data_IF_032013853364
#
_entry.id   IF_032013853364
#
_cell.length_a   1.000
_cell.length_b   1.000
_cell.length_c   1.000
_cell.angle_alpha   90.00
_cell.angle_beta   90.00
_cell.angle_gamma   90.00
#
_symmetry.space_group_name_H-M   'P 1'
#
loop_
_entity.id
_entity.type
_entity.pdbx_description
1 polymer ?
#
# COMPACT_ATOMS: atom_id res chain seq x y z
N UNK A 1 -7.31 12.29 4.89
CA UNK A 1 -6.14 11.68 4.74
C UNK A 1 -5.71 11.30 3.55
N UNK A 2 -4.88 11.45 2.52
CA UNK A 2 -4.18 10.78 1.59
C UNK A 2 -3.85 9.35 1.71
N UNK A 3 -4.24 8.67 0.97
CA UNK A 3 -4.16 7.12 1.09
C UNK A 3 -3.14 7.00 0.32
N UNK A 4 -2.18 5.37 0.28
CA UNK A 4 -0.92 5.01 0.31
C UNK A 4 -1.52 3.84 0.07
N UNK A 5 -1.09 3.06 -1.39
CA UNK A 5 -1.12 2.06 -1.65
C UNK A 5 -0.10 1.10 -1.43
N UNK A 6 0.92 -0.01 -1.01
CA UNK A 6 1.40 -0.15 -1.11
C UNK A 6 1.97 -1.74 -1.84
N UNK A 7 2.42 -1.95 -2.70
CA UNK A 7 2.47 -3.22 -3.34
C UNK A 7 3.98 -3.85 -2.89
N UNK A 8 3.83 -4.88 -2.35
CA UNK A 8 5.52 -5.52 -1.50
C UNK A 8 5.08 -6.69 -1.54
N UNK A 9 6.12 -7.42 -2.15
CA UNK A 9 6.00 -9.26 -2.00
C UNK A 9 6.41 -9.82 -0.47
N UNK A 10 7.06 -9.16 0.16
CA UNK A 10 7.70 -9.52 1.50
C UNK A 10 6.93 -8.90 2.78
N UNK A 11 5.91 -9.42 3.38
CA UNK A 11 5.44 -9.68 4.18
C UNK A 11 5.90 -8.95 5.53
N UNK A 12 7.15 -9.03 5.74
CA UNK A 12 8.18 -8.21 6.65
C UNK A 12 7.91 -6.85 6.12
N UNK A 13 8.31 -6.80 5.14
CA UNK A 13 8.87 -4.79 4.52
C UNK A 13 7.70 -4.40 4.44
N UNK A 14 6.11 -5.24 4.13
CA UNK A 14 5.19 -4.24 3.64
C UNK A 14 4.57 -3.62 5.62
N UNK A 15 4.61 -4.63 6.90
CA UNK A 15 4.40 -4.37 7.71
C UNK A 15 5.30 -3.35 8.24
N UNK A 16 6.84 -3.20 7.23
CA UNK A 16 7.71 -1.80 8.29
C UNK A 16 7.03 -0.61 7.43
N UNK A 17 7.15 -0.72 6.41
CA UNK A 17 6.47 0.32 5.57
C UNK A 17 4.83 1.46 6.09
N UNK A 18 4.05 -0.04 6.32
CA UNK A 18 2.97 0.50 6.89
C UNK A 18 2.60 1.19 8.51
N UNK A 19 3.79 0.36 9.02
CA UNK A 19 4.25 1.42 10.21
C UNK A 19 4.57 2.80 10.23
N UNK A 20 5.83 2.46 9.60
CA UNK A 20 6.10 3.75 9.03
C UNK A 20 5.53 4.92 8.45
N UNK A 21 4.48 4.85 7.33
CA UNK A 21 3.46 5.78 6.68
C UNK A 21 2.40 6.09 7.43
N UNK A 22 1.74 5.11 8.56
CA UNK A 22 0.90 5.35 9.88
C UNK A 22 1.63 6.12 10.40
N UNK A 23 2.62 5.99 11.07
CA UNK A 23 3.32 6.99 11.76
C UNK A 23 3.47 8.65 11.46
N UNK A 24 3.64 8.92 10.03
CA UNK A 24 3.29 9.59 9.18
C UNK A 24 2.00 10.43 9.25
N UNK A 25 0.83 9.60 9.63
CA UNK A 25 -0.39 9.75 9.33
C UNK A 25 -1.36 10.20 7.76
N UNK A 26 -0.93 9.21 7.49
CA UNK A 26 -1.68 8.83 6.02
C UNK A 26 -2.50 7.16 6.15
N UNK A 27 -3.13 7.17 5.47
CA UNK A 27 -3.90 5.82 5.72
C UNK A 27 -3.22 4.94 4.73
N UNK A 28 -3.40 3.80 5.15
CA UNK A 28 -2.11 2.92 4.10
C UNK A 28 -2.91 1.29 4.35
N UNK A 29 -2.48 1.13 2.94
CA UNK A 29 -3.22 -0.34 2.34
C UNK A 29 -2.11 -1.30 1.42
N UNK A 30 -2.16 -2.43 2.34
CA UNK A 30 -0.79 -3.36 1.43
C UNK A 30 -1.23 -4.02 0.64
N UNK A 31 -0.48 -4.39 -0.60
CA UNK A 31 -1.20 -5.84 -1.38
C UNK A 31 0.38 -6.02 -1.38
N UNK A 32 0.03 -7.85 -1.40
CA UNK A 32 1.34 -8.88 -1.40
C UNK A 32 1.07 -9.75 -2.76
N UNK A 33 -0.16 -9.78 -3.15
CA UNK A 33 -0.27 -10.72 -4.37
C UNK A 33 0.00 -9.48 -5.75
N UNK A 34 0.43 -10.18 -6.61
CA UNK A 34 -0.04 -9.12 -8.30
C UNK A 34 -0.57 -9.12 -8.91
N UNK A 35 -1.68 -10.16 -8.88
CA UNK A 35 -2.70 -10.79 -9.76
C UNK A 35 -4.15 -9.01 -9.63
N UNK A 36 -3.86 -9.43 -8.26
CA UNK A 36 -5.10 -7.92 -8.06
C UNK A 36 -4.62 -6.72 -8.02
N UNK A 37 -3.37 -6.01 -7.99
CA UNK A 37 -2.89 -4.51 -7.70
C UNK A 37 -4.00 -3.71 -8.60
N UNK A 38 -4.44 -4.20 -10.07
CA UNK A 38 -4.62 -3.14 -11.11
C UNK A 38 -6.06 -2.97 -10.45
N UNK A 39 -6.85 -4.58 -9.99
CA UNK A 39 -8.30 -3.98 -9.68
C UNK A 39 -8.65 -3.12 -8.68
N UNK A 40 -7.16 -3.07 -7.19
CA UNK A 40 -7.33 -2.84 -6.34
C UNK A 40 -7.14 -0.85 -6.50
N UNK A 41 -5.95 -0.73 -7.55
CA UNK A 41 -5.90 0.35 -7.77
C UNK A 41 -7.50 0.83 -8.53
N UNK A 42 -8.19 0.36 -9.38
CA UNK A 42 -9.60 1.02 -9.64
C UNK A 42 -10.08 1.06 -8.63
N UNK A 43 -10.87 0.06 -7.89
CA UNK A 43 -11.28 0.39 -6.59
C UNK A 43 -11.06 1.04 -5.24
N UNK A 44 -10.02 1.56 -4.74
CA UNK A 44 -9.51 2.40 -3.93
C UNK A 44 -9.10 3.00 -3.92
N UNK A 45 -8.53 3.67 -5.23
CA UNK A 45 -7.90 5.11 -6.37
C UNK A 45 -7.03 5.43 -5.42
N UNK A 46 -6.08 4.86 -4.39
CA UNK A 46 -4.83 5.40 -3.71
C UNK A 46 -4.41 6.81 -4.30
N UNK A 47 -4.62 7.48 -3.32
CA UNK A 47 -3.80 9.36 -4.15
C UNK A 47 -2.05 8.82 -4.14
N UNK A 48 -1.52 7.67 -3.75
CA UNK A 48 -0.01 7.71 -3.98
C UNK A 48 -0.17 5.78 -4.10
N UNK A 49 1.10 5.50 -5.15
CA UNK A 49 1.21 3.98 -5.56
C UNK A 49 2.51 3.69 -5.12
N UNK A 50 3.09 2.72 -3.80
CA UNK A 50 4.52 2.46 -3.85
C UNK A 50 4.87 1.28 -4.12
N UNK A 51 5.58 0.94 -5.07
CA UNK A 51 5.57 -0.24 -5.61
C UNK A 51 7.23 -0.84 -5.43
N UNK A 52 7.23 -2.11 -4.80
CA UNK A 52 8.19 -2.63 -4.00
C UNK A 52 8.38 -4.22 -4.61
#
# INVERSE_FOLDING_TARGET
MPSILITQKSERAAESFQKLIRDWGYDVAILTERDTILDTIKTVRPDVIILG
#
